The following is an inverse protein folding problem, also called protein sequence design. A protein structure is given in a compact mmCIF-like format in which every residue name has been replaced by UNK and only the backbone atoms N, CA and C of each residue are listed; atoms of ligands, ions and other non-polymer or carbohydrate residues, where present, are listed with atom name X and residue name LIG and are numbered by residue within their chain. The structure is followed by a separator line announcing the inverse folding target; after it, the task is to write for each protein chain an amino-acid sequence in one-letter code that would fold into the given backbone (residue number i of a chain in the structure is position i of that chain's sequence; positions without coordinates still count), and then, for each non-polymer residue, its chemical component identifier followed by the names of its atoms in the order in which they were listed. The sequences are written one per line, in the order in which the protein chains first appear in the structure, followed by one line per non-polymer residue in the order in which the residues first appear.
data_IF_932239149057
#
_entry.id   IF_932239149057
#
_cell.length_a   1.000
_cell.length_b   1.000
_cell.length_c   1.000
_cell.angle_alpha   90.00
_cell.angle_beta   90.00
_cell.angle_gamma   90.00
#
_symmetry.space_group_name_H-M   'P 1'
#
loop_
_entity.id
_entity.type
_entity.pdbx_description
1 polymer ?
#
# COMPACT_ATOMS: atom_id res chain seq x y z
N UNK A 1 -49.13 63.30 22.88
CA UNK A 1 -48.16 62.55 22.85
C UNK A 1 -48.25 61.19 22.16
N UNK A 2 -47.85 61.22 20.55
CA UNK A 2 -47.93 60.75 19.51
C UNK A 2 -46.33 59.99 18.96
N UNK A 3 -45.39 60.85 19.51
CA UNK A 3 -43.83 60.77 18.94
C UNK A 3 -43.24 59.57 19.45
N UNK A 4 -43.88 58.77 20.56
CA UNK A 4 -42.82 57.58 20.82
C UNK A 4 -43.64 56.55 20.01
N UNK A 5 -45.00 55.89 19.34
CA UNK A 5 -45.19 54.90 18.32
C UNK A 5 -44.25 55.04 17.25
N UNK A 6 -44.02 56.00 16.60
CA UNK A 6 -43.29 56.18 15.28
C UNK A 6 -41.44 55.55 15.43
N UNK A 7 -40.93 56.02 16.69
CA UNK A 7 -39.49 55.71 16.88
C UNK A 7 -39.71 53.85 17.13
N UNK A 8 -40.80 53.53 17.89
CA UNK A 8 -40.71 52.15 18.19
C UNK A 8 -40.99 51.15 16.90
N UNK A 9 -42.36 51.64 15.90
CA UNK A 9 -42.31 51.07 14.83
C UNK A 9 -40.92 51.25 13.80
N UNK A 10 -39.98 52.19 13.76
CA UNK A 10 -39.07 52.13 13.13
C UNK A 10 -37.65 51.58 13.76
N UNK A 11 -37.91 51.62 15.31
CA UNK A 11 -36.27 50.17 15.63
C UNK A 11 -37.02 49.10 15.03
N UNK A 12 -38.18 48.59 15.03
CA UNK A 12 -39.04 47.20 14.59
C UNK A 12 -38.21 47.04 13.50
N UNK A 13 -38.66 48.16 12.92
CA UNK A 13 -38.63 47.59 11.50
C UNK A 13 -36.83 47.40 10.98
N UNK A 14 -36.15 48.06 11.78
CA UNK A 14 -34.52 48.13 11.44
C UNK A 14 -34.07 47.01 12.33
N UNK A 15 -34.46 46.30 13.61
CA UNK A 15 -33.68 44.67 13.87
C UNK A 15 -33.99 44.19 13.41
N UNK A 16 -35.74 44.17 12.36
CA UNK A 16 -35.58 42.95 11.31
C UNK A 16 -34.97 42.97 9.75
N UNK A 17 -34.72 44.41 9.50
CA UNK A 17 -33.51 44.15 8.55
C UNK A 17 -32.52 44.20 9.05
N UNK A 18 -31.77 44.02 10.25
CA UNK A 18 -30.51 43.90 10.57
C UNK A 18 -31.03 42.43 10.68
N UNK A 19 -31.44 41.96 11.19
CA UNK A 19 -31.73 40.53 11.72
C UNK A 19 -31.89 39.26 10.03
N UNK A 20 -32.56 39.93 9.36
CA UNK A 20 -32.35 39.45 7.71
C UNK A 20 -30.99 39.45 7.20
N UNK A 21 -30.73 40.63 7.01
CA UNK A 21 -28.99 41.02 6.30
C UNK A 21 -28.29 39.97 7.51
N UNK A 22 -28.01 39.98 8.51
CA UNK A 22 -27.46 38.38 9.50
C UNK A 22 -27.84 36.94 8.93
N UNK A 23 -29.11 36.69 9.16
CA UNK A 23 -29.50 35.19 8.17
C UNK A 23 -29.25 34.92 6.97
N UNK A 24 -28.66 36.02 6.43
CA UNK A 24 -29.11 35.87 4.64
C UNK A 24 -26.91 35.60 4.80
N UNK A 25 -26.48 36.60 5.40
CA UNK A 25 -25.14 35.96 5.66
C UNK A 25 -24.70 34.90 6.09
N UNK A 26 -24.86 34.45 7.10
CA UNK A 26 -25.15 32.97 7.76
C UNK A 26 -25.26 31.93 6.85
N UNK A 27 -26.54 32.06 5.92
CA UNK A 27 -27.24 30.99 5.36
C UNK A 27 -26.11 30.97 3.66
N UNK A 28 -25.39 32.36 3.52
CA UNK A 28 -24.34 31.85 2.66
C UNK A 28 -23.26 31.28 3.35
N UNK A 29 -22.83 31.54 4.04
CA UNK A 29 -21.63 30.58 5.01
C UNK A 29 -22.21 29.01 4.86
N UNK A 30 -23.13 28.85 5.26
CA UNK A 30 -23.84 27.13 5.23
C UNK A 30 -24.24 26.81 4.06
N UNK A 31 -24.34 27.34 2.99
CA UNK A 31 -23.93 26.75 1.42
C UNK A 31 -22.78 26.57 1.23
N UNK A 32 -22.33 27.58 1.64
CA UNK A 32 -20.35 27.80 1.03
C UNK A 32 -19.68 26.34 1.44
N UNK A 33 -19.71 26.07 3.19
CA UNK A 33 -19.73 24.99 4.44
C UNK A 33 -19.87 23.32 3.62
N UNK A 34 -21.18 23.41 3.23
CA UNK A 34 -21.77 22.42 2.54
C UNK A 34 -21.07 21.96 0.69
N UNK A 35 -21.20 23.26 0.31
CA UNK A 35 -20.42 22.44 -1.15
C UNK A 35 -19.27 22.23 -1.24
N UNK A 36 -18.50 22.82 -0.05
CA UNK A 36 -16.91 22.28 0.66
C UNK A 36 -16.53 21.27 0.75
N UNK A 37 -17.49 20.94 1.93
CA UNK A 37 -17.83 19.20 2.36
C UNK A 37 -18.13 18.27 1.25
N UNK A 38 -18.63 18.71 0.27
CA UNK A 38 -19.32 17.91 -0.73
C UNK A 38 -18.45 17.47 -1.56
N UNK A 39 -18.07 18.64 -1.90
CA UNK A 39 -16.05 18.58 -2.92
C UNK A 39 -14.83 17.80 -2.38
N UNK A 40 -15.00 18.44 -1.49
CA UNK A 40 -13.86 17.52 -0.12
C UNK A 40 -13.68 15.77 0.23
N UNK A 41 -15.10 15.47 0.12
CA UNK A 41 -15.92 14.10 0.08
C UNK A 41 -15.54 13.93 -1.50
N UNK A 42 -16.16 14.09 -2.44
CA UNK A 42 -15.88 13.60 -3.85
C UNK A 42 -14.20 13.93 -4.37
N UNK A 43 -13.59 14.50 -3.94
CA UNK A 43 -12.18 14.62 -4.17
C UNK A 43 -11.53 13.01 -3.35
N UNK A 44 -11.79 12.80 -2.35
CA UNK A 44 -11.13 11.48 -1.64
C UNK A 44 -11.77 10.36 -1.89
N UNK A 45 -12.71 10.35 -2.38
CA UNK A 45 -13.34 9.38 -2.99
C UNK A 45 -12.48 9.20 -4.78
N UNK A 46 -12.53 9.66 -5.57
CA UNK A 46 -12.09 9.99 -6.44
C UNK A 46 -10.07 9.64 -6.39
N UNK A 47 -9.84 9.48 -4.80
CA UNK A 47 -8.09 9.70 -4.08
C UNK A 47 -8.23 8.31 -4.62
N UNK A 48 -9.26 7.30 -3.43
CA UNK A 48 -9.54 6.19 -3.29
C UNK A 48 -9.95 5.13 -4.53
N UNK A 49 -10.46 5.75 -5.78
CA UNK A 49 -10.76 4.74 -7.01
C UNK A 49 -9.06 4.65 -7.39
N UNK A 50 -7.95 5.59 -7.51
CA UNK A 50 -6.86 5.17 -7.80
C UNK A 50 -6.13 4.71 -6.74
N UNK A 51 -6.41 4.26 -5.58
CA UNK A 51 -5.40 3.63 -4.52
C UNK A 51 -6.33 2.45 -4.97
N UNK A 52 -7.14 1.61 -4.71
CA UNK A 52 -7.88 1.13 -5.81
C UNK A 52 -7.28 0.22 -6.90
N UNK A 53 -7.84 1.25 -8.04
CA UNK A 53 -6.55 0.30 -8.84
C UNK A 53 -5.80 -0.32 -8.66
N UNK A 54 -4.62 0.65 -8.06
CA UNK A 54 -2.98 0.50 -7.94
C UNK A 54 -2.72 -0.33 -7.41
N UNK A 55 -3.91 -0.84 -6.25
CA UNK A 55 -3.64 -2.27 -5.24
C UNK A 55 -4.04 -3.68 -5.94
N UNK A 56 -4.76 -3.43 -6.77
CA UNK A 56 -5.55 -4.26 -8.00
C UNK A 56 -4.03 -4.66 -8.74
N UNK A 57 -3.65 -3.64 -9.09
CA UNK A 57 -2.19 -3.82 -10.18
C UNK A 57 -1.07 -4.31 -9.20
N UNK A 58 -1.25 -3.67 -8.43
CA UNK A 58 -0.07 -4.58 -7.30
C UNK A 58 0.00 -6.18 -7.33
N UNK A 59 -2.03 -6.77 -6.85
CA UNK A 59 -2.10 -7.85 -6.16
C UNK A 59 -1.51 -8.80 -7.97
N UNK A 60 -1.66 -7.75 -8.82
CA UNK A 60 -1.29 -8.76 -10.03
C UNK A 60 0.01 -8.98 -10.45
N UNK A 61 0.79 -7.81 -10.32
CA UNK A 61 2.34 -8.08 -9.88
C UNK A 61 2.49 -9.26 -8.75
N UNK A 62 2.12 -8.99 -8.01
CA UNK A 62 2.55 -10.27 -6.41
C UNK A 62 2.44 -11.56 -7.26
N UNK A 63 1.13 -12.09 -7.75
CA UNK A 63 1.01 -13.03 -8.13
C UNK A 63 2.08 -13.53 -9.70
N UNK A 64 2.30 -12.28 -10.42
CA UNK A 64 2.99 -12.72 -11.31
C UNK A 64 4.38 -13.64 -10.93
N UNK A 65 5.00 -12.83 -9.80
CA UNK A 65 6.49 -13.28 -9.36
C UNK A 65 6.27 -13.95 -7.90
N UNK A 66 5.24 -14.98 -7.43
CA UNK A 66 5.11 -15.68 -6.20
C UNK A 66 5.55 -16.51 -6.37
N UNK A 67 4.29 -17.58 -7.73
CA UNK A 67 4.97 -18.50 -7.87
C UNK A 67 6.59 -19.12 -8.56
N UNK A 68 6.84 -17.82 -8.92
CA UNK A 68 8.60 -18.07 -9.25
C UNK A 68 9.60 -18.29 -8.35
N UNK A 69 9.32 -17.17 -7.01
CA UNK A 69 10.11 -17.13 -5.91
C UNK A 69 9.83 -18.99 -5.32
N UNK A 70 8.71 -19.15 -5.36
CA UNK A 70 8.27 -20.82 -4.44
C UNK A 70 8.82 -21.75 -5.66
N UNK A 71 8.91 -21.53 -7.19
CA UNK A 71 9.56 -22.75 -7.78
C UNK A 71 11.23 -22.84 -7.48
N UNK A 72 11.87 -21.56 -7.16
CA UNK A 72 13.02 -21.23 -6.62
C UNK A 72 13.21 -22.15 -5.65
N UNK A 73 12.32 -21.91 -4.48
CA UNK A 73 12.96 -22.81 -3.20
C UNK A 73 12.57 -23.86 -3.59
N UNK A 74 11.86 -24.97 -4.62
CA UNK A 74 11.66 -25.63 -5.08
C UNK A 74 12.72 -26.53 -5.70
N UNK A 75 13.37 -25.86 -6.37
CA UNK A 75 14.53 -26.27 -6.77
C UNK A 75 15.71 -26.24 -6.23
N UNK A 76 16.01 -25.10 -5.29
CA UNK A 76 17.22 -25.29 -4.05
C UNK A 76 17.05 -26.83 -3.31
N UNK A 77 15.60 -27.04 -3.14
CA UNK A 77 15.18 -27.62 -1.99
C UNK A 77 15.97 -29.43 -3.08
N UNK A 78 15.13 -29.35 -4.22
CA UNK A 78 16.12 -30.61 -4.83
C UNK A 78 17.31 -30.60 -5.44
N UNK A 79 17.73 -29.94 -5.23
CA UNK A 79 19.28 -30.00 -4.98
C UNK A 79 19.76 -30.07 -3.75
N UNK A 80 19.50 -29.60 -2.58
CA UNK A 80 19.92 -30.05 -1.54
C UNK A 80 19.73 -30.91 -1.27
N UNK A 81 18.48 -32.26 -1.42
CA UNK A 81 18.40 -33.30 -1.53
C UNK A 81 19.43 -34.49 -1.91
N UNK A 82 19.89 -34.03 -3.44
CA UNK A 82 21.02 -34.24 -4.45
C UNK A 82 22.42 -34.08 -3.45
N UNK A 83 22.44 -33.01 -2.74
CA UNK A 83 24.14 -33.04 -2.21
C UNK A 83 23.72 -33.98 -0.73
N UNK A 84 22.61 -34.11 -0.14
CA UNK A 84 22.34 -34.81 1.13
C UNK A 84 22.66 -36.35 0.82
N UNK A 85 21.98 -36.75 -0.53
CA UNK A 85 22.48 -38.17 -0.79
C UNK A 85 23.41 -38.57 -1.03
N UNK A 86 24.74 -37.56 -1.99
CA UNK A 86 25.72 -38.17 -2.13
C UNK A 86 26.41 -38.16 -0.94
N UNK A 87 26.67 -38.07 0.30
CA UNK A 87 27.01 -38.28 1.88
C UNK A 87 28.05 -37.82 2.03
N UNK A 88 28.71 -36.41 1.19
CA UNK A 88 29.55 -35.74 1.20
C UNK A 88 29.47 -34.25 1.25
N UNK A 89 30.61 -33.50 2.39
CA UNK A 89 29.85 -32.10 2.12
C UNK A 89 30.56 -31.86 1.07
N UNK A 90 29.59 -31.08 -0.38
CA UNK A 90 30.09 -30.17 -1.08
C UNK A 90 30.71 -28.81 -1.08
N UNK A 91 32.07 -29.06 -1.31
CA UNK A 91 32.19 -27.30 -1.82
C UNK A 91 32.51 -26.66 -3.02
N UNK A 92 31.90 -26.12 -3.02
CA UNK A 92 31.76 -25.58 -4.65
C UNK A 92 31.60 -23.81 -4.49
N UNK A 93 31.36 -23.13 -5.72
CA UNK A 93 30.75 -21.33 -5.68
C UNK A 93 29.45 -21.49 -5.59
N UNK A 94 28.28 -21.04 -5.24
CA UNK A 94 26.93 -20.80 -4.99
C UNK A 94 26.77 -19.98 -6.48
N UNK A 95 27.36 -18.99 -6.71
CA UNK A 95 27.01 -18.12 -8.04
C UNK A 95 27.46 -19.28 -9.39
N UNK A 96 27.59 -20.06 -9.20
CA UNK A 96 27.79 -21.16 -10.90
C UNK A 96 26.54 -21.82 -10.14
N UNK A 97 25.53 -22.14 -9.52
CA UNK A 97 24.23 -22.23 -9.55
C UNK A 97 23.48 -21.30 -9.66
N UNK A 98 23.32 -20.22 -9.33
CA UNK A 98 22.14 -19.23 -9.17
C UNK A 98 21.63 -19.15 -10.87
N UNK A 99 22.60 -19.79 -12.17
CA UNK A 99 21.90 -19.48 -12.76
C UNK A 99 20.98 -20.82 -13.52
N UNK A 100 20.90 -21.64 -12.82
CA UNK A 100 20.56 -22.66 -13.02
C UNK A 100 18.94 -22.59 -11.83
N UNK A 101 19.51 -22.49 -10.81
CA UNK A 101 18.02 -22.56 -9.52
C UNK A 101 17.16 -21.08 -9.72
N UNK A 102 17.72 -19.83 -10.25
CA UNK A 102 17.38 -18.33 -9.71
C UNK A 102 17.52 -17.75 -11.86
N UNK A 103 16.72 -18.34 -12.70
CA UNK A 103 16.70 -18.26 -14.15
C UNK A 103 16.45 -16.36 -14.46
N UNK A 104 15.70 -16.30 -13.48
CA UNK A 104 15.33 -14.48 -13.85
C UNK A 104 15.85 -13.91 -12.85
N UNK A 105 17.19 -14.13 -11.73
CA UNK A 105 17.36 -13.82 -11.07
C UNK A 105 16.53 -13.75 -9.49
N UNK A 106 17.10 -12.77 -8.78
CA UNK A 106 15.60 -12.64 -7.63
C UNK A 106 14.42 -12.11 -7.98
N UNK A 107 14.03 -11.32 -9.16
CA UNK A 107 13.29 -10.95 -9.60
C UNK A 107 12.20 -10.11 -9.21
N UNK A 108 12.32 -8.86 -8.87
CA UNK A 108 11.38 -7.82 -7.80
C UNK A 108 9.95 -7.75 -8.68
N UNK A 109 8.95 -7.77 -7.81
CA UNK A 109 7.89 -7.37 -8.47
C UNK A 109 7.28 -5.90 -9.21
N UNK A 110 7.92 -4.82 -8.40
CA UNK A 110 8.07 -3.71 -8.71
C UNK A 110 6.90 -2.72 -9.04
N UNK A 111 6.32 -3.00 -7.40
CA UNK A 111 4.91 -2.53 -6.88
C UNK A 111 5.02 -1.15 -6.70
N UNK A 112 3.92 -0.18 -6.68
CA UNK A 112 3.97 0.69 -6.76
C UNK A 112 3.15 1.28 -5.36
N UNK A 113 3.35 2.47 -5.06
CA UNK A 113 2.74 3.16 -3.69
C UNK A 113 2.71 4.79 -3.65
N UNK A 114 2.67 5.01 -5.60
CA UNK A 114 2.14 6.55 -6.04
C UNK A 114 1.07 7.15 -5.41
N UNK A 115 -0.35 6.21 -5.71
CA UNK A 115 -1.58 6.56 -5.92
C UNK A 115 -1.56 6.86 -4.40
N UNK A 116 -1.42 6.10 -3.41
CA UNK A 116 -1.27 6.18 -1.96
C UNK A 116 -0.39 7.42 -1.05
N UNK A 117 0.70 7.85 -1.86
CA UNK A 117 1.58 8.98 -1.22
C UNK A 117 0.91 10.55 -1.96
N UNK A 118 0.01 10.39 -3.01
CA UNK A 118 -0.54 11.12 -4.18
C UNK A 118 -1.92 11.85 -3.22
N UNK A 119 -2.77 10.46 -2.86
CA UNK A 119 -3.80 10.85 -2.10
C UNK A 119 -3.46 11.06 -0.83
N UNK A 120 -1.97 11.14 0.00
CA UNK A 120 -2.02 11.48 1.10
C UNK A 120 -1.80 12.91 1.27
N UNK A 121 -1.27 13.18 -0.23
CA UNK A 121 -0.52 14.98 -0.25
C UNK A 121 -2.16 16.11 -0.67
N UNK A 122 -2.83 15.16 -1.42
CA UNK A 122 -3.61 15.71 -2.13
C UNK A 122 -4.90 15.12 -2.53
N UNK A 123 -5.24 14.30 -1.45
CA UNK A 123 -7.04 13.94 -1.55
C UNK A 123 -7.34 13.66 -0.36
N UNK A 124 -7.51 15.04 0.36
CA UNK A 124 -8.51 15.92 1.42
C UNK A 124 -9.04 13.97 2.28
N UNK A 125 -7.79 13.24 2.81
CA UNK A 125 -8.38 12.43 3.28
C UNK A 125 -9.02 12.19 4.87
N UNK A 126 -8.79 13.13 5.32
CA UNK A 126 -9.76 13.57 6.27
C UNK A 126 -11.04 13.58 6.74
N UNK A 127 -11.61 13.92 5.75
CA UNK A 127 -13.47 13.37 5.35
C UNK A 127 -13.73 11.78 5.35
N UNK A 128 -12.59 11.29 5.68
CA UNK A 128 -12.67 9.71 5.67
C UNK A 128 -12.74 9.13 6.44
N UNK A 129 -13.30 7.95 7.03
CA UNK A 129 -13.21 7.05 7.95
C UNK A 129 -11.93 6.82 8.27
N UNK A 130 -11.71 7.54 9.34
CA UNK A 130 -10.23 6.60 10.27
C UNK A 130 -9.73 5.47 9.89
N UNK A 131 -10.30 4.56 10.21
CA UNK A 131 -10.55 3.04 10.02
C UNK A 131 -9.94 2.63 8.24
N UNK A 132 -10.70 3.14 7.47
CA UNK A 132 -10.30 3.37 6.20
C UNK A 132 -8.78 3.39 5.86
N UNK A 133 -8.56 4.84 5.98
CA UNK A 133 -7.34 5.66 6.16
C UNK A 133 -6.13 4.74 6.84
N UNK A 134 -6.56 4.65 8.01
CA UNK A 134 -5.54 3.49 8.47
C UNK A 134 -4.92 2.07 8.21
N UNK A 135 -6.27 1.79 7.66
CA UNK A 135 -5.89 0.41 7.15
C UNK A 135 -5.03 0.59 5.56
N UNK A 136 -5.60 1.23 5.04
CA UNK A 136 -4.78 1.86 3.45
C UNK A 136 -3.22 1.83 3.78
N UNK A 137 -2.75 2.83 4.86
CA UNK A 137 -1.30 3.13 5.59
C UNK A 137 -1.07 1.79 6.20
N UNK A 138 -1.87 1.07 6.73
CA UNK A 138 -0.73 -0.33 7.07
C UNK A 138 -0.28 -1.33 5.78
N UNK A 139 -1.04 -1.21 5.17
CA UNK A 139 -1.20 -2.50 3.72
C UNK A 139 0.19 -1.62 3.53
N UNK A 140 0.33 -0.39 2.90
CA UNK A 140 1.34 -0.36 2.35
C UNK A 140 2.67 0.23 3.30
N UNK A 141 2.74 0.49 4.39
CA UNK A 141 3.58 -0.01 5.38
C UNK A 141 4.01 -1.63 5.12
N UNK A 142 3.18 -2.46 5.68
CA UNK A 142 3.65 -3.65 5.03
C UNK A 142 4.49 -4.22 3.54
N UNK A 143 3.91 -3.82 2.48
CA UNK A 143 4.92 -3.78 1.15
C UNK A 143 6.31 -3.11 2.13
N UNK A 144 5.98 -1.65 2.29
CA UNK A 144 7.52 -1.00 2.42
C UNK A 144 8.53 -2.29 2.92
N UNK A 145 7.89 -2.17 3.92
CA UNK A 145 8.81 -2.96 4.98
C UNK A 145 8.41 -4.47 5.16
N UNK A 146 7.52 -5.40 4.67
CA UNK A 146 7.95 -6.55 4.07
C UNK A 146 8.85 -6.88 2.73
N UNK A 147 7.48 -7.00 1.80
CA UNK A 147 8.43 -7.38 0.81
C UNK A 147 9.23 -6.86 -0.13
N UNK A 148 9.28 -5.57 -0.17
CA UNK A 148 10.24 -5.20 -0.40
C UNK A 148 11.29 -4.52 0.10
N UNK A 149 11.79 -4.95 1.28
CA UNK A 149 12.81 -4.74 2.31
C UNK A 149 13.47 -6.08 2.10
N UNK A 150 12.36 -7.03 2.51
CA UNK A 150 13.04 -8.48 2.62
C UNK A 150 13.75 -9.03 1.07
N UNK A 151 12.97 -8.38 -0.39
CA UNK A 151 13.52 -8.22 -1.66
C UNK A 151 15.23 -7.91 -1.65
N UNK A 152 15.07 -6.42 -1.32
CA UNK A 152 16.54 -5.68 -1.35
C UNK A 152 17.90 -6.46 0.03
N UNK A 153 16.91 -6.64 1.16
CA UNK A 153 18.16 -7.89 1.50
C UNK A 153 18.83 -8.78 0.93
N UNK A 154 17.99 -9.84 0.03
CA UNK A 154 18.25 -11.11 -0.41
C UNK A 154 19.34 -10.22 -1.54
N UNK A 155 18.56 -9.37 -2.36
CA UNK A 155 19.90 -9.22 -3.59
C UNK A 155 21.45 -8.44 -2.71
N UNK A 156 20.92 -7.49 -1.81
CA UNK A 156 22.43 -6.96 -0.93
C UNK A 156 23.05 -8.20 -0.40
N UNK A 157 22.62 -9.56 0.39
CA UNK A 157 23.25 -10.73 0.63
C UNK A 157 23.85 -11.15 -0.13
N UNK A 158 22.62 -11.86 -1.14
CA UNK A 158 23.52 -12.40 -2.52
C UNK A 158 24.61 -12.11 -3.81
N UNK A 159 24.83 -10.48 -3.30
CA UNK A 159 25.36 -10.03 -4.24
C UNK A 159 26.59 -8.51 -3.67
N UNK A 160 26.59 -8.75 -2.28
CA UNK A 160 27.51 -8.24 -1.43
C UNK A 160 28.71 -7.88 -1.72
N UNK A 161 29.52 -8.98 -1.97
CA UNK A 161 31.18 -8.90 -2.63
C UNK A 161 31.44 -10.28 -3.43
N UNK A 162 32.15 -10.36 -3.63
CA UNK A 162 33.40 -11.23 -4.25
C UNK A 162 33.25 -12.89 -3.84
N UNK A 163 32.92 -12.81 -2.11
CA UNK A 163 32.67 -13.79 -1.75
C UNK A 163 31.91 -15.13 -2.54
N UNK A 164 30.80 -14.44 -3.27
CA UNK A 164 30.07 -15.58 -3.58
C UNK A 164 30.34 -16.44 -4.45
N UNK A 165 31.57 -16.21 -5.07
CA UNK A 165 31.89 -16.03 -6.61
C UNK A 165 33.41 -16.98 -5.40
N UNK A 166 33.58 -17.22 -4.57
CA UNK A 166 34.75 -18.22 -4.04
C UNK A 166 33.93 -19.20 -3.51
N UNK A 167 34.88 -20.56 -3.45
CA UNK A 167 34.64 -22.12 -2.59
C UNK A 167 34.43 -21.94 -1.58
N UNK A 168 32.56 -22.24 -1.33
CA UNK A 168 32.54 -22.43 -0.09
C UNK A 168 31.67 -23.35 0.49
N UNK A 169 30.74 -24.12 1.73
CA UNK A 169 30.15 -24.90 1.58
C UNK A 169 29.08 -24.69 1.00
N UNK A 170 28.48 -25.42 0.14
CA UNK A 170 27.35 -25.11 -0.82
C UNK A 170 25.80 -25.36 -0.38
N UNK A 171 25.92 -26.46 0.26
CA UNK A 171 24.74 -26.76 0.94
C UNK A 171 24.79 -25.15 1.91
N UNK A 172 25.32 -25.29 3.04
CA UNK A 172 25.38 -23.62 3.62
C UNK A 172 24.96 -22.42 2.91
N UNK A 173 24.91 -22.44 2.17
CA UNK A 173 24.85 -20.75 0.99
C UNK A 173 23.43 -21.33 0.71
N UNK A 174 23.19 -22.53 0.15
CA UNK A 174 22.05 -22.84 -0.63
C UNK A 174 20.59 -22.71 0.30
N UNK A 175 21.07 -23.51 1.68
CA UNK A 175 19.67 -23.18 2.60
C UNK A 175 19.57 -21.76 3.46
N UNK A 176 20.62 -21.09 3.28
CA UNK A 176 20.27 -19.77 3.61
C UNK A 176 19.66 -19.09 2.46
N UNK A 177 19.65 -19.22 1.08
CA UNK A 177 19.34 -18.58 -0.15
C UNK A 177 17.58 -19.11 -0.21
N UNK A 178 17.47 -20.45 -0.11
CA UNK A 178 16.38 -21.03 0.09
C UNK A 178 15.30 -20.48 1.12
N UNK A 179 15.86 -20.06 2.15
CA UNK A 179 15.11 -19.54 3.36
C UNK A 179 14.89 -17.91 3.20
N UNK A 180 16.06 -17.33 2.61
CA UNK A 180 15.31 -15.72 2.11
C UNK A 180 14.04 -15.93 0.97
N UNK A 181 13.94 -16.80 -0.49
CA UNK A 181 13.01 -17.28 -0.85
C UNK A 181 11.87 -17.20 -0.29
N UNK A 182 12.08 -18.18 0.66
CA UNK A 182 10.85 -18.90 1.36
C UNK A 182 9.88 -17.63 2.29
N UNK A 183 10.89 -16.81 3.23
CA UNK A 183 10.64 -15.65 3.62
C UNK A 183 9.49 -14.55 2.22
N UNK A 184 10.18 -14.58 1.63
CA UNK A 184 10.04 -13.56 0.57
C UNK A 184 8.14 -13.62 0.06
N UNK A 185 8.28 -15.15 -0.87
CA UNK A 185 7.05 -15.85 -1.35
C UNK A 185 6.08 -16.04 -0.21
N UNK A 186 6.27 -15.98 1.07
CA UNK A 186 5.44 -15.90 2.60
C UNK A 186 4.62 -14.73 2.75
N UNK A 187 5.78 -13.62 1.94
CA UNK A 187 5.56 -12.41 2.48
C UNK A 187 4.66 -11.65 1.29
N UNK A 188 4.85 -11.92 0.06
CA UNK A 188 3.99 -11.75 -0.91
C UNK A 188 2.85 -12.43 -0.92
N UNK A 189 2.58 -13.52 -0.54
CA UNK A 189 1.28 -14.43 -0.04
C UNK A 189 0.65 -13.69 0.59
N UNK A 190 1.09 -13.72 1.95
CA UNK A 190 0.69 -12.13 3.07
C UNK A 190 0.05 -11.28 2.79
N UNK A 191 0.84 -10.44 1.76
CA UNK A 191 0.45 -9.13 1.31
C UNK A 191 -0.45 -8.81 0.32
N UNK A 192 -0.32 -10.44 -0.44
CA UNK A 192 -2.03 -10.24 -1.70
C UNK A 192 -2.86 -10.24 -0.34
N UNK A 193 -3.20 -11.69 0.47
CA UNK A 193 -4.09 -11.44 0.86
C UNK A 193 -4.26 -10.27 1.88
N UNK A 194 -3.82 -9.38 2.27
CA UNK A 194 -4.08 -8.31 2.92
C UNK A 194 -4.94 -6.99 1.81
N UNK A 195 -4.08 -6.71 0.93
CA UNK A 195 -4.74 -5.71 0.16
C UNK A 195 -5.91 -6.59 -0.54
N UNK A 196 -6.55 -7.87 -0.45
CA UNK A 196 -7.53 -7.97 -1.11
C UNK A 196 -8.82 -8.19 0.17
N UNK A 197 -8.02 -8.02 1.66
CA UNK A 197 -9.20 -7.65 2.94
C UNK A 197 -9.34 -6.42 2.24
N UNK A 198 -8.88 -5.38 2.32
CA UNK A 198 -8.43 -4.11 2.24
C UNK A 198 -9.55 -3.40 1.06
N UNK A 199 -9.53 -4.04 0.13
CA UNK A 199 -10.49 -4.37 -1.05
C UNK A 199 -11.72 -4.19 -0.46
N UNK A 200 -12.34 -5.13 0.05
CA UNK A 200 -13.71 -5.54 0.86
C UNK A 200 -14.18 -4.80 1.22
N UNK A 201 -12.95 -3.86 2.47
CA UNK A 201 -13.29 -3.11 3.41
C UNK A 201 -13.70 -1.93 3.25
N UNK A 202 -13.16 -1.32 1.49
CA UNK A 202 -13.34 -0.28 0.73
C UNK A 202 -14.54 0.13 0.07
N UNK A 203 -15.01 -1.96 0.06
CA UNK A 203 -15.92 -1.53 -0.74
C UNK A 203 -17.21 -1.42 0.22
N UNK A 204 -17.15 -2.39 1.62
CA UNK A 204 -17.99 -2.15 2.23
C UNK A 204 -18.69 -0.39 2.54
N UNK A 205 -17.54 -0.36 2.94
CA UNK A 205 -17.66 1.72 2.83
C UNK A 205 -18.18 2.53 1.43
N UNK A 206 -18.79 1.68 0.40
CA UNK A 206 -19.19 2.72 -0.95
C UNK A 206 -18.03 3.18 -2.00
N UNK A 207 -16.47 2.68 -1.23
CA UNK A 207 -15.40 3.31 -1.69
C UNK A 207 -14.79 2.94 -3.33
N UNK A 208 -15.72 2.00 -3.58
CA UNK A 208 -14.94 1.31 -4.88
C UNK A 208 -16.20 0.52 -5.09
N UNK A 209 -17.10 1.47 -6.46
CA UNK A 209 -18.18 1.24 -6.83
C UNK A 209 -18.09 0.70 -8.64
N UNK A 210 -16.85 -0.13 -8.58
CA UNK A 210 -17.03 -1.17 -10.09
C UNK A 210 -16.32 -0.13 -11.42
#
# INVERSE_FOLDING_TARGET
MSKTSSVQAWLGRAVIEAALIVFAVVLGFVVNEWREDVSDRRAAEAAMDRVVAEIETNIAQLEAVVGYHESVVARIDERLAGIAAAGEPVRGVPFDEFGNLMPRGVNAPGLSSFAWQHAQQHGRLDVLPYAIVAGTARVYGMQASGVEATWRQIVELLFAGPQVMREQDLEASLRFTQIGFSELASQERFLIDQYRRLLEDLREAGLDRG
#
